data_IF_371594656906
#
_entry.id   IF_371594656906
#
_cell.length_a   1.000
_cell.length_b   1.000
_cell.length_c   1.000
_cell.angle_alpha   90.00
_cell.angle_beta   90.00
_cell.angle_gamma   90.00
#
_symmetry.space_group_name_H-M   'P 1'
#
loop_
_entity.id
_entity.type
_entity.pdbx_description
1 polymer ?
#
# COMPACT_ATOMS: atom_id res chain seq x y z
N UNK A 1 71.84 46.54 18.73
CA UNK A 1 70.48 45.36 18.36
C UNK A 1 69.87 45.53 18.26
N UNK A 2 69.15 45.68 17.04
CA UNK A 2 67.83 45.28 16.74
C UNK A 2 67.02 44.79 16.51
N UNK A 3 65.62 44.52 17.56
CA UNK A 3 65.11 42.83 16.99
C UNK A 3 63.67 43.59 16.41
N UNK A 4 63.90 42.70 15.21
CA UNK A 4 62.52 42.80 14.02
C UNK A 4 61.67 41.60 14.49
N UNK A 5 60.89 42.17 14.89
CA UNK A 5 59.67 41.77 15.61
C UNK A 5 58.62 41.20 13.96
N UNK A 6 58.91 40.38 13.30
CA UNK A 6 57.58 39.79 12.13
C UNK A 6 56.49 40.02 12.76
N UNK A 7 54.97 40.32 12.25
CA UNK A 7 53.86 40.13 12.23
C UNK A 7 53.56 39.17 11.17
N UNK A 8 53.09 37.70 11.66
CA UNK A 8 52.70 37.05 10.57
C UNK A 8 51.30 37.22 10.76
N UNK A 9 50.45 37.79 9.57
CA UNK A 9 49.30 38.58 9.37
C UNK A 9 48.88 36.82 9.11
N UNK A 10 47.83 36.12 9.43
CA UNK A 10 47.53 34.87 9.47
C UNK A 10 46.05 35.52 8.59
N UNK A 11 46.06 35.15 7.25
CA UNK A 11 44.58 35.66 6.45
C UNK A 11 43.74 34.24 6.61
N UNK A 12 43.01 34.77 7.32
CA UNK A 12 41.32 33.67 7.79
C UNK A 12 40.72 34.01 5.99
N UNK A 13 41.10 33.10 5.05
CA UNK A 13 40.03 32.53 4.46
C UNK A 13 38.72 31.81 4.34
N UNK A 14 37.84 32.30 3.80
CA UNK A 14 36.18 32.45 4.15
C UNK A 14 36.27 30.88 3.50
N UNK A 15 35.89 29.64 4.41
CA UNK A 15 35.59 28.38 3.96
C UNK A 15 34.54 29.06 3.01
N UNK A 16 34.18 28.47 2.13
CA UNK A 16 32.69 28.75 0.98
C UNK A 16 31.72 27.45 1.72
N UNK A 17 30.98 28.47 2.69
CA UNK A 17 29.78 27.07 3.41
C UNK A 17 29.38 27.12 1.85
N UNK A 18 28.58 26.00 1.27
CA UNK A 18 27.90 25.59 0.48
C UNK A 18 26.66 25.38 1.14
N UNK A 19 25.79 26.12 0.90
CA UNK A 19 24.39 26.32 1.58
C UNK A 19 24.09 25.27 0.45
N UNK A 20 23.33 23.66 1.42
CA UNK A 20 22.55 22.83 1.46
C UNK A 20 21.89 23.30 0.49
N UNK A 21 21.29 23.69 -0.77
CA UNK A 21 20.02 23.90 -1.95
C UNK A 21 18.81 23.21 -0.56
N UNK A 22 18.22 24.34 -0.34
CA UNK A 22 16.96 23.90 0.32
C UNK A 22 16.10 22.99 -0.16
N UNK A 23 16.26 21.69 -0.16
CA UNK A 23 15.22 20.56 -0.60
C UNK A 23 14.15 20.98 0.42
N UNK A 24 12.72 20.68 -0.72
CA UNK A 24 13.26 19.96 -2.40
C UNK A 24 13.05 21.60 -3.42
N UNK A 25 13.58 21.98 -4.87
CA UNK A 25 14.18 22.43 -5.33
C UNK A 25 13.54 22.44 -6.34
N UNK A 26 12.66 21.23 -6.80
CA UNK A 26 12.18 20.74 -7.89
C UNK A 26 10.82 19.40 -7.28
N UNK A 27 9.80 19.32 -8.48
CA UNK A 27 8.98 18.26 -8.35
C UNK A 27 9.43 17.06 -7.90
N UNK A 28 8.78 16.69 -6.96
CA UNK A 28 8.71 15.67 -6.21
C UNK A 28 7.92 14.20 -7.13
N UNK A 29 8.46 13.64 -7.61
CA UNK A 29 7.82 11.86 -8.08
C UNK A 29 7.27 10.63 -6.83
N UNK A 30 5.67 10.86 -6.55
CA UNK A 30 5.54 10.14 -5.55
C UNK A 30 4.73 8.41 -6.34
N UNK A 31 5.65 7.35 -6.64
CA UNK A 31 5.27 6.10 -7.25
C UNK A 31 4.14 5.58 -6.34
N UNK A 32 3.26 5.10 -7.36
CA UNK A 32 2.23 4.85 -6.69
C UNK A 32 2.23 3.10 -7.82
N UNK A 33 2.57 1.73 -6.50
CA UNK A 33 2.52 0.90 -7.42
C UNK A 33 1.66 -0.18 -7.91
N UNK A 34 0.46 0.55 -8.28
CA UNK A 34 -0.79 0.05 -8.55
C UNK A 34 -1.40 0.74 -9.49
N UNK A 35 -2.55 0.41 -10.69
CA UNK A 35 -3.59 1.37 -11.25
C UNK A 35 -4.37 2.46 -10.56
N UNK A 36 -4.91 3.28 -11.09
CA UNK A 36 -5.51 4.27 -10.45
C UNK A 36 -6.96 3.74 -9.87
N UNK A 37 -7.76 4.10 -8.74
CA UNK A 37 -8.38 4.11 -8.40
C UNK A 37 -8.56 2.62 -7.23
N UNK A 38 -7.47 1.91 -7.05
CA UNK A 38 -6.89 1.25 -5.79
C UNK A 38 -6.65 2.01 -4.85
N UNK A 39 -6.36 1.50 -3.06
CA UNK A 39 -6.38 1.84 -1.90
C UNK A 39 -4.96 2.36 -2.17
N UNK A 40 -3.83 2.16 -2.68
CA UNK A 40 -2.80 2.95 -2.67
C UNK A 40 -2.76 4.09 -3.39
N UNK A 41 -3.53 4.39 -4.81
CA UNK A 41 -4.07 5.35 -5.78
C UNK A 41 -5.05 6.87 -4.70
N UNK A 42 -5.95 6.04 -4.45
CA UNK A 42 -7.02 6.94 -3.16
C UNK A 42 -6.08 6.99 -2.00
N UNK A 43 -5.11 6.76 -1.49
CA UNK A 43 -4.32 6.95 -0.64
C UNK A 43 -3.49 7.95 -0.75
N UNK A 44 -2.54 8.01 -1.97
CA UNK A 44 -1.59 8.77 -2.17
C UNK A 44 -2.01 10.12 -2.97
N UNK A 45 -3.17 10.59 -3.10
CA UNK A 45 -3.60 11.79 -3.92
C UNK A 45 -3.99 12.84 -3.32
N UNK A 46 -4.74 12.37 -1.69
CA UNK A 46 -4.92 13.20 -0.51
C UNK A 46 -3.58 13.51 0.29
N UNK A 47 -2.64 12.43 0.12
CA UNK A 47 -0.66 12.68 0.93
C UNK A 47 -0.39 13.45 -0.22
N UNK A 48 -0.26 13.50 -1.73
CA UNK A 48 0.57 14.30 -2.28
C UNK A 48 0.05 15.64 -2.19
N UNK A 49 -1.23 15.97 -2.25
CA UNK A 49 -1.24 17.42 -2.07
C UNK A 49 -1.54 17.83 -1.01
N UNK A 50 -1.33 17.21 0.26
CA UNK A 50 -0.71 17.64 1.53
C UNK A 50 0.64 18.21 1.92
N UNK A 51 1.29 17.19 0.93
CA UNK A 51 2.94 17.27 0.80
C UNK A 51 3.46 18.72 -0.16
N UNK A 52 2.43 18.97 -1.06
CA UNK A 52 3.05 20.06 -1.76
C UNK A 52 2.41 21.38 -1.01
N UNK A 53 1.56 21.38 -0.53
CA UNK A 53 1.15 22.51 0.48
C UNK A 53 2.19 23.02 1.46
N UNK A 54 2.70 21.99 2.18
CA UNK A 54 3.93 21.35 2.76
C UNK A 54 5.05 22.29 2.54
N UNK A 55 5.39 21.85 1.81
CA UNK A 55 7.23 21.69 0.77
C UNK A 55 7.04 22.84 -0.28
N UNK A 56 5.87 23.47 -0.59
CA UNK A 56 5.67 24.18 -1.18
C UNK A 56 6.48 23.90 -3.01
N UNK A 57 6.33 22.33 -3.21
CA UNK A 57 6.76 21.77 -4.85
C UNK A 57 5.74 21.14 -4.53
N UNK A 58 5.87 20.74 -6.41
CA UNK A 58 4.46 20.14 -6.80
C UNK A 58 5.29 18.17 -6.25
N UNK A 59 4.09 17.59 -6.39
CA UNK A 59 4.27 16.40 -6.00
C UNK A 59 3.35 15.07 -7.26
N UNK A 60 3.88 14.77 -8.01
CA UNK A 60 3.85 14.13 -8.94
C UNK A 60 2.93 12.93 -8.74
N UNK A 61 2.04 12.69 -9.05
CA UNK A 61 1.78 10.62 -9.10
C UNK A 61 2.09 10.31 -10.10
N UNK A 62 2.96 9.13 -10.26
CA UNK A 62 2.99 8.60 -11.43
C UNK A 62 2.34 7.23 -10.68
N UNK A 63 1.59 6.41 -11.39
CA UNK A 63 1.03 4.74 -11.51
C UNK A 63 2.23 3.98 -11.96
N UNK A 64 2.80 2.86 -11.06
CA UNK A 64 3.60 2.07 -12.17
C UNK A 64 2.87 0.63 -11.20
N UNK A 65 1.85 0.12 -12.31
CA UNK A 65 1.40 -1.32 -11.97
C UNK A 65 2.18 -2.59 -12.09
N UNK A 66 1.79 -3.47 -11.93
CA UNK A 66 2.81 -4.85 -11.98
C UNK A 66 2.74 -5.79 -10.90
N UNK A 67 3.15 -7.04 -11.16
CA UNK A 67 3.53 -8.41 -10.59
C UNK A 67 2.94 -7.88 -8.91
N UNK A 68 1.87 -7.45 -8.66
CA UNK A 68 1.05 -7.24 -7.10
C UNK A 68 1.73 -6.15 -6.59
N UNK A 69 2.47 -5.10 -7.40
CA UNK A 69 3.07 -4.04 -6.90
C UNK A 69 4.57 -4.02 -6.92
N UNK A 70 4.97 -5.15 -6.74
CA UNK A 70 6.27 -5.25 -7.23
C UNK A 70 7.54 -4.40 -8.29
N UNK A 71 6.51 -4.28 -9.49
CA UNK A 71 6.96 -3.33 -10.47
C UNK A 71 7.66 -2.04 -9.45
N UNK A 72 6.85 -1.13 -9.36
CA UNK A 72 6.50 0.07 -8.64
C UNK A 72 7.58 -0.08 -7.34
N UNK A 73 7.51 -0.88 -6.32
CA UNK A 73 8.28 -1.02 -5.57
C UNK A 73 10.11 -1.09 -5.58
N UNK A 74 10.42 -1.98 -6.72
CA UNK A 74 11.54 -2.34 -7.32
C UNK A 74 11.99 -1.33 -7.80
N UNK A 75 11.49 -0.44 -8.92
CA UNK A 75 11.63 0.95 -9.21
C UNK A 75 11.86 1.84 -8.31
N UNK A 76 11.56 2.23 -7.63
CA UNK A 76 11.67 3.25 -6.24
C UNK A 76 13.06 2.49 -5.09
N UNK A 77 13.06 0.77 -4.96
CA UNK A 77 14.25 0.57 -4.35
C UNK A 77 15.48 0.79 -4.85
N UNK A 78 15.81 0.77 -6.30
CA UNK A 78 16.84 1.05 -7.28
C UNK A 78 16.74 2.67 -7.93
N UNK A 79 15.87 3.60 -7.36
CA UNK A 79 16.00 5.14 -7.57
C UNK A 79 17.07 5.83 -6.46
N UNK A 80 17.02 6.57 -6.86
CA UNK A 80 18.43 8.02 -6.60
C UNK A 80 18.21 8.12 -5.01
N UNK A 81 18.69 8.21 -4.20
CA UNK A 81 18.20 8.41 -2.72
C UNK A 81 18.54 9.67 -2.51
N UNK A 82 18.07 11.05 -3.24
CA UNK A 82 17.86 12.53 -3.21
C UNK A 82 16.52 12.70 -2.77
N UNK A 83 15.70 12.29 -2.25
CA UNK A 83 13.91 12.28 -1.64
C UNK A 83 13.22 12.71 -2.73
N UNK A 84 13.50 12.98 -4.51
CA UNK A 84 12.88 12.70 -5.30
C UNK A 84 12.00 12.22 -5.90
N UNK A 85 12.18 10.54 -5.78
CA UNK A 85 11.23 9.62 -6.23
C UNK A 85 11.05 9.05 -4.50
N UNK A 86 9.23 8.99 -4.62
CA UNK A 86 9.24 8.67 -3.32
C UNK A 86 7.83 7.03 -3.75
N UNK A 87 8.30 6.34 -2.55
CA UNK A 87 6.91 5.11 -2.94
C UNK A 87 5.86 5.00 -2.12
N UNK A 88 4.19 5.37 -2.76
CA UNK A 88 3.20 4.94 -2.20
C UNK A 88 2.76 3.46 -1.75
N UNK A 89 3.41 2.67 -1.15
CA UNK A 89 3.56 0.69 -0.74
C UNK A 89 2.37 0.74 -0.14
N UNK A 90 1.58 -0.74 -0.51
CA UNK A 90 0.70 -1.73 0.26
C UNK A 90 1.44 -2.67 1.33
N UNK A 91 0.65 -3.38 2.08
CA UNK A 91 1.32 -4.07 3.02
C UNK A 91 2.11 -5.62 2.09
N UNK A 92 1.36 -5.47 0.61
CA UNK A 92 2.52 -6.68 0.06
C UNK A 92 3.75 -6.28 0.03
N UNK A 93 4.33 -5.25 -0.16
CA UNK A 93 6.16 -4.66 0.26
C UNK A 93 6.60 -5.94 0.78
N UNK A 94 6.00 -6.23 1.83
CA UNK A 94 6.64 -7.32 2.99
C UNK A 94 6.60 -8.68 2.38
N UNK A 95 5.48 -8.84 2.03
CA UNK A 95 5.15 -10.49 1.60
C UNK A 95 5.88 -10.33 0.15
N UNK A 96 5.98 -10.00 -0.99
CA UNK A 96 6.45 -10.48 -1.89
C UNK A 96 7.96 -10.67 -2.17
N UNK A 97 8.70 -10.23 -1.67
CA UNK A 97 10.15 -10.91 -1.49
C UNK A 97 10.42 -12.15 -0.98
N UNK A 98 9.24 -12.58 0.59
CA UNK A 98 9.86 -13.66 0.94
C UNK A 98 8.65 -14.87 0.32
N UNK A 99 7.84 -15.03 -0.63
CA UNK A 99 6.87 -15.22 -1.53
C UNK A 99 7.86 -15.86 -2.79
N UNK A 100 8.53 -14.89 -3.33
CA UNK A 100 9.65 -15.00 -4.60
C UNK A 100 10.80 -15.99 -3.63
N UNK A 101 11.45 -15.93 -2.77
CA UNK A 101 12.28 -16.52 -2.09
C UNK A 101 11.61 -18.29 -2.09
N UNK A 102 10.77 -18.12 -1.63
CA UNK A 102 10.37 -19.57 -1.30
C UNK A 102 9.66 -20.46 -2.36
N UNK A 103 9.74 -19.70 -2.97
CA UNK A 103 9.64 -20.43 -4.77
C UNK A 103 11.30 -20.88 -5.75
N UNK A 104 11.88 -20.32 -5.06
CA UNK A 104 13.50 -20.51 -5.38
C UNK A 104 13.88 -19.08 -6.40
N UNK A 105 12.65 -17.93 -6.41
CA UNK A 105 13.21 -17.05 -7.28
C UNK A 105 14.30 -16.04 -6.17
N UNK A 106 15.11 -14.86 -7.00
CA UNK A 106 15.47 -14.09 -6.76
C UNK A 106 14.21 -12.61 -6.59
N UNK A 107 14.06 -12.61 -5.57
CA UNK A 107 13.19 -11.38 -4.72
C UNK A 107 13.60 -9.91 -6.19
N UNK A 108 12.82 -9.43 -6.07
CA UNK A 108 12.91 -8.04 -7.24
C UNK A 108 13.44 -6.66 -6.79
N UNK A 109 13.50 -6.32 -5.32
CA UNK A 109 13.77 -5.90 -4.29
C UNK A 109 13.59 -6.75 -2.96
N UNK A 110 14.59 -5.81 -2.47
CA UNK A 110 14.80 -6.26 -0.99
C UNK A 110 14.20 -4.77 -0.02
N UNK A 111 13.35 -5.46 0.92
CA UNK A 111 12.82 -4.21 2.01
C UNK A 111 13.90 -3.66 2.63
N UNK A 112 15.22 -3.72 2.76
CA UNK A 112 16.59 -3.27 3.51
C UNK A 112 16.73 -1.84 2.09
N UNK A 113 16.15 -1.99 0.75
CA UNK A 113 16.51 -1.15 0.18
C UNK A 113 15.71 0.33 0.26
N UNK A 114 14.61 0.25 1.19
CA UNK A 114 13.42 1.01 1.44
C UNK A 114 13.75 1.62 2.70
N UNK A 115 13.00 3.32 3.09
CA UNK A 115 13.05 3.34 4.19
C UNK A 115 11.98 4.34 4.92
N UNK A 116 11.07 3.53 5.58
CA UNK A 116 9.83 4.03 5.84
C UNK A 116 9.97 5.36 6.44
N UNK A 117 9.24 6.55 5.83
CA UNK A 117 8.72 7.93 6.13
C UNK A 117 7.53 8.54 7.04
N UNK A 118 6.14 7.57 6.65
CA UNK A 118 5.31 7.75 7.33
C UNK A 118 4.26 6.40 6.87
N UNK A 119 3.58 5.88 8.03
CA UNK A 119 2.33 4.94 7.52
C UNK A 119 1.26 6.24 7.16
N UNK A 120 0.31 5.94 6.32
CA UNK A 120 -0.61 7.01 5.78
C UNK A 120 -2.39 6.28 6.53
N UNK A 121 -2.30 5.11 6.35
CA UNK A 121 -3.23 4.18 6.95
C UNK A 121 -3.55 3.30 7.55
N UNK A 122 -4.00 2.15 7.93
CA UNK A 122 -3.88 1.28 8.48
C UNK A 122 -5.30 0.71 8.73
N UNK A 123 -6.28 0.12 7.36
CA UNK A 123 -7.70 -0.68 7.93
C UNK A 123 -7.37 -1.41 7.92
N UNK A 124 -8.69 -2.28 8.32
CA UNK A 124 -9.32 -3.81 7.87
C UNK A 124 -9.78 -3.56 6.59
N UNK A 125 -9.55 -4.81 5.96
CA UNK A 125 -10.09 -5.02 4.71
C UNK A 125 -11.73 -5.72 4.97
N UNK A 126 -12.70 -5.34 3.91
CA UNK A 126 -14.15 -5.63 3.70
C UNK A 126 -14.28 -6.79 2.65
N UNK A 127 -14.48 -8.44 3.24
CA UNK A 127 -15.33 -8.95 2.24
C UNK A 127 -16.66 -8.73 1.61
N UNK A 128 -16.32 -8.92 0.26
CA UNK A 128 -17.76 -7.94 -0.37
C UNK A 128 -18.16 -9.14 -1.40
N UNK A 129 -19.34 -9.09 -1.57
CA UNK A 129 -20.39 -10.02 -2.83
C UNK A 129 -20.93 -8.72 -3.27
N UNK A 130 -21.76 -9.54 -5.02
CA UNK A 130 -22.68 -8.19 -5.21
C UNK A 130 -23.77 -8.29 -4.75
N UNK A 131 -24.92 -7.52 -4.38
CA UNK A 131 -25.87 -7.51 -3.97
C UNK A 131 -26.61 -8.59 -4.00
N UNK A 132 -26.86 -8.64 -5.64
CA UNK A 132 -27.74 -10.15 -6.04
C UNK A 132 -27.13 -11.80 -5.70
N UNK A 133 -25.78 -11.14 -5.30
CA UNK A 133 -25.50 -12.66 -4.62
C UNK A 133 -26.19 -13.69 -3.58
N UNK A 134 -26.07 -15.02 -3.69
CA UNK A 134 -26.96 -15.65 -3.00
C UNK A 134 -26.95 -15.34 -1.31
N UNK A 135 -25.54 -15.04 -1.43
CA UNK A 135 -25.05 -15.29 0.42
C UNK A 135 -25.44 -13.58 0.82
N UNK A 136 -26.33 -14.16 1.95
CA UNK A 136 -26.43 -13.12 2.87
C UNK A 136 -25.39 -12.46 3.66
N UNK A 137 -24.95 -13.57 4.53
CA UNK A 137 -24.14 -13.36 5.31
C UNK A 137 -22.47 -14.56 4.97
N UNK A 138 -21.67 -14.12 5.68
CA UNK A 138 -20.46 -15.18 6.00
C UNK A 138 -20.44 -16.34 5.71
N UNK A 139 -21.71 -16.61 6.64
CA UNK A 139 -21.97 -18.48 7.34
C UNK A 139 -22.29 -18.46 5.83
N UNK A 140 -23.23 -18.39 5.42
CA UNK A 140 -23.73 -18.47 3.84
C UNK A 140 -22.44 -18.88 2.81
N UNK A 141 -21.93 -17.72 2.77
CA UNK A 141 -20.37 -18.03 1.75
C UNK A 141 -19.67 -19.56 1.85
N UNK A 142 -19.61 -19.08 3.50
CA UNK A 142 -18.36 -20.21 3.51
C UNK A 142 -19.32 -21.56 3.21
N UNK A 143 -20.31 -21.79 4.14
CA UNK A 143 -20.64 -23.25 3.89
C UNK A 143 -21.63 -23.46 2.07
N UNK A 144 -21.72 -22.60 1.60
CA UNK A 144 -21.63 -22.96 0.26
C UNK A 144 -20.17 -23.60 -0.59
N UNK A 145 -19.02 -22.71 0.04
CA UNK A 145 -17.77 -22.94 -0.44
C UNK A 145 -17.13 -24.60 0.26
N UNK A 146 -17.77 -25.06 0.96
CA UNK A 146 -17.45 -26.45 1.71
C UNK A 146 -18.23 -27.33 0.82
N UNK A 147 -19.07 -26.87 0.67
CA UNK A 147 -20.24 -27.84 -0.52
C UNK A 147 -20.11 -27.80 -2.00
N UNK A 148 -19.20 -26.97 -2.20
CA UNK A 148 -18.53 -26.42 -3.51
C UNK A 148 -17.27 -26.22 -3.57
N UNK A 149 -16.08 -26.55 -3.24
CA UNK A 149 -14.50 -26.57 -3.45
C UNK A 149 -14.60 -25.66 -4.62
N UNK A 150 -13.61 -25.06 -4.65
CA UNK A 150 -12.92 -24.19 -6.06
C UNK A 150 -13.83 -23.79 -6.90
N UNK A 151 -15.20 -23.63 -6.75
CA UNK A 151 -16.27 -23.11 -7.43
C UNK A 151 -16.67 -21.68 -7.12
N UNK A 152 -16.19 -21.13 -6.13
CA UNK A 152 -16.96 -19.83 -5.56
C UNK A 152 -15.67 -19.23 -6.13
N UNK A 153 -15.50 -18.21 -6.94
CA UNK A 153 -14.23 -17.28 -7.87
C UNK A 153 -14.28 -16.00 -6.75
N UNK A 154 -13.06 -15.26 -6.33
CA UNK A 154 -12.45 -14.39 -5.73
C UNK A 154 -11.58 -13.49 -6.99
N UNK A 155 -11.64 -12.19 -6.70
CA UNK A 155 -10.63 -11.47 -7.08
C UNK A 155 -9.89 -10.74 -6.31
N UNK A 156 -8.38 -10.82 -6.90
CA UNK A 156 -7.60 -9.69 -6.02
C UNK A 156 -6.45 -9.09 -6.75
N UNK A 157 -5.88 -8.15 -5.91
CA UNK A 157 -4.98 -6.71 -6.71
C UNK A 157 -3.68 -8.08 -7.13
N UNK A 158 -3.57 -9.45 -7.37
CA UNK A 158 -2.60 -9.86 -8.09
C UNK A 158 -2.45 -11.60 -6.51
N UNK A 159 -1.46 -12.18 -7.10
CA UNK A 159 -0.45 -13.45 -6.62
C UNK A 159 0.45 -12.50 -5.59
N UNK A 160 -0.08 -13.23 -4.08
CA UNK A 160 0.90 -12.15 -3.57
C UNK A 160 0.26 -11.18 -3.00
N UNK A 161 -0.37 -10.44 -3.60
CA UNK A 161 -0.59 -9.10 -3.28
C UNK A 161 -1.39 -8.63 -2.09
N UNK A 162 -1.71 -7.71 -1.43
CA UNK A 162 -2.21 -7.20 -0.71
C UNK A 162 -3.49 -7.50 -0.22
N UNK A 163 -4.85 -7.61 -1.41
CA UNK A 163 -5.64 -8.48 -1.55
C UNK A 163 -5.41 -9.99 -1.92
N UNK A 164 -4.72 -10.55 -1.93
CA UNK A 164 -5.08 -12.17 -1.97
C UNK A 164 -4.23 -12.78 -0.65
N UNK A 165 -3.95 -12.16 0.27
CA UNK A 165 -3.24 -12.79 1.33
C UNK A 165 -4.93 -12.68 2.49
N UNK A 166 -5.93 -11.84 2.60
CA UNK A 166 -7.01 -12.02 3.14
C UNK A 166 -7.54 -13.46 2.85
N UNK A 167 -7.74 -13.48 1.73
CA UNK A 167 -8.37 -15.17 1.40
C UNK A 167 -7.96 -16.11 1.38
N UNK A 168 -6.52 -16.37 1.64
CA UNK A 168 -5.82 -17.18 2.33
C UNK A 168 -5.85 -17.17 3.79
N UNK A 169 -6.09 -16.47 4.18
CA UNK A 169 -6.04 -16.39 5.85
C UNK A 169 -7.58 -17.10 6.35
N UNK A 170 -8.42 -16.31 5.44
CA UNK A 170 -10.08 -17.06 5.35
C UNK A 170 -10.09 -18.59 4.87
N UNK A 171 -9.34 -18.70 4.12
CA UNK A 171 -9.09 -20.29 3.61
C UNK A 171 -8.89 -21.34 4.33
N UNK A 172 -7.38 -20.98 5.18
CA UNK A 172 -7.25 -21.42 6.59
C UNK A 172 -7.73 -21.60 7.13
N UNK A 173 -8.27 -20.74 7.94
CA UNK A 173 -9.27 -20.39 9.17
C UNK A 173 -10.39 -21.40 9.12
N UNK A 174 -11.09 -21.37 7.74
CA UNK A 174 -12.39 -21.78 7.45
C UNK A 174 -12.35 -23.64 6.86
N UNK A 175 -11.32 -23.76 6.63
CA UNK A 175 -11.24 -24.86 5.60
C UNK A 175 -11.55 -24.76 4.25
N UNK A 176 -11.69 -23.80 3.45
CA UNK A 176 -12.70 -23.87 2.32
C UNK A 176 -11.53 -23.52 1.44
N UNK A 177 -11.79 -23.69 0.26
CA UNK A 177 -10.88 -23.72 -1.18
C UNK A 177 -11.85 -22.42 -2.32
N UNK A 178 -11.34 -22.05 -2.29
CA UNK A 178 -11.92 -21.06 -3.22
C UNK A 178 -11.29 -20.87 -4.69
N UNK A 179 -11.49 -20.05 -6.13
CA UNK A 179 -10.89 -20.13 -6.98
C UNK A 179 -10.14 -18.74 -7.18
N UNK A 180 -8.55 -18.65 -7.39
CA UNK A 180 -8.28 -17.13 -7.34
C UNK A 180 -8.26 -16.58 -9.03
N UNK A 181 -8.85 -15.32 -8.93
CA UNK A 181 -8.46 -14.57 -10.10
C UNK A 181 -7.87 -13.63 -10.32
N UNK A 182 -6.01 -13.46 -10.20
CA UNK A 182 -5.59 -12.51 -10.09
C UNK A 182 -5.82 -11.63 -10.92
N UNK A 183 -5.95 -10.13 -10.67
CA UNK A 183 -6.04 -8.75 -11.53
C UNK A 183 -4.92 -7.91 -11.10
N UNK A 184 -4.53 -7.40 -11.99
CA UNK A 184 -3.63 -5.52 -11.77
C UNK A 184 -3.54 -4.62 -10.27
N UNK A 185 -4.42 -5.18 -9.61
CA UNK A 185 -4.59 -4.02 -8.36
C UNK A 185 -5.88 -4.80 -7.91
N UNK A 186 -6.18 -3.38 -7.29
CA UNK A 186 -7.82 -3.65 -6.27
C UNK A 186 -8.64 -2.92 -6.89
N UNK A 187 -8.52 -1.85 -7.78
CA UNK A 187 -9.44 -1.10 -8.59
C UNK A 187 -9.79 -2.11 -9.77
N UNK A 188 -9.08 -2.76 -10.62
CA UNK A 188 -9.87 -3.73 -11.62
C UNK A 188 -10.35 -4.74 -11.27
N UNK A 189 -9.67 -5.49 -9.60
CA UNK A 189 -10.49 -6.56 -8.94
C UNK A 189 -12.26 -6.00 -8.58
N UNK A 190 -12.11 -4.81 -8.22
CA UNK A 190 -13.76 -4.42 -7.77
C UNK A 190 -14.29 -4.10 -8.99
N UNK A 191 -13.94 -3.42 -10.29
CA UNK A 191 -14.76 -3.82 -11.41
C UNK A 191 -14.98 -5.34 -11.65
N UNK A 192 -14.15 -6.19 -11.68
CA UNK A 192 -14.56 -7.20 -12.07
C UNK A 192 -15.92 -8.21 -11.25
N UNK A 193 -15.38 -7.92 -10.21
CA UNK A 193 -16.83 -8.26 -9.07
C UNK A 193 -18.01 -7.66 -9.66
N UNK A 194 -18.15 -6.39 -9.76
CA UNK A 194 -19.61 -5.54 -10.23
C UNK A 194 -20.05 -5.69 -11.49
N UNK A 195 -19.02 -5.98 -12.61
CA UNK A 195 -18.76 -6.88 -14.13
C UNK A 195 -19.61 -8.34 -13.87
N UNK A 196 -19.50 -8.82 -12.88
CA UNK A 196 -20.60 -10.17 -12.49
C UNK A 196 -19.37 -11.40 -13.08
N UNK A 197 -17.56 -10.89 -13.52
CA UNK A 197 -16.72 -12.05 -13.96
C UNK A 197 -15.95 -12.61 -12.79
N UNK A 198 -16.19 -12.30 -11.62
CA UNK A 198 -16.19 -12.95 -10.00
C UNK A 198 -17.01 -13.09 -8.96
N UNK A 199 -17.52 -13.66 -8.31
CA UNK A 199 -18.06 -13.94 -6.92
C UNK A 199 -18.31 -13.03 -5.71
N UNK A 200 -16.91 -12.93 -5.51
CA UNK A 200 -16.33 -12.04 -3.92
C UNK A 200 -15.05 -11.23 -4.32
N UNK A 201 -14.53 -10.39 -3.76
CA UNK A 201 -13.59 -9.58 -3.49
C UNK A 201 -13.37 -9.06 -2.24
N UNK A 202 -12.26 -8.97 -1.46
CA UNK A 202 -11.83 -8.01 -0.55
C UNK A 202 -11.23 -6.79 -1.17
N UNK A 203 -11.56 -5.57 -0.37
CA UNK A 203 -10.80 -4.72 -0.01
C UNK A 203 -11.17 -3.30 1.31
N UNK A 204 -10.03 -1.89 0.75
CA UNK A 204 -10.00 -1.22 1.69
C UNK A 204 -11.30 -0.69 2.23
N UNK A 205 -11.70 0.03 3.01
CA UNK A 205 -13.18 0.29 3.39
C UNK A 205 -13.92 1.85 2.17
N UNK A 206 -12.15 2.42 2.15
CA UNK A 206 -12.57 3.63 1.34
C UNK A 206 -12.49 3.24 0.00
N UNK A 207 -11.92 2.51 -0.63
CA UNK A 207 -12.37 1.75 -1.68
C UNK A 207 -13.81 1.21 -2.52
N UNK A 208 -14.51 0.76 -0.99
CA UNK A 208 -15.71 0.13 -0.84
C UNK A 208 -16.99 0.44 -0.96
N UNK A 209 -16.77 1.67 0.43
CA UNK A 209 -17.50 2.48 0.69
C UNK A 209 -19.07 2.86 -0.15
N UNK A 210 -18.63 3.46 -1.29
CA UNK A 210 -19.61 4.10 -1.75
C UNK A 210 -20.22 2.96 -2.94
N UNK A 211 -19.78 2.10 -3.44
CA UNK A 211 -20.55 0.86 -4.16
C UNK A 211 -21.11 0.36 -2.87
N UNK A 212 -20.98 0.47 -1.19
CA UNK A 212 -21.95 -0.53 -0.73
C UNK A 212 -22.92 0.34 -0.51
N UNK A 213 -22.75 1.54 0.34
CA UNK A 213 -23.81 2.82 0.58
C UNK A 213 -24.83 3.24 -0.87
N UNK A 214 -24.38 2.80 -1.93
CA UNK A 214 -24.89 2.64 -3.27
C UNK A 214 -25.53 1.42 -3.56
N UNK A 215 -25.72 0.51 -2.65
CA UNK A 215 -26.69 -0.48 -3.05
C UNK A 215 -25.84 -1.67 -4.14
N UNK A 216 -24.87 -1.78 -4.36
CA UNK A 216 -24.05 -2.63 -5.16
C UNK A 216 -23.35 -3.66 -5.03
N UNK A 217 -22.87 -3.45 -3.78
CA UNK A 217 -22.43 -4.62 -2.79
C UNK A 217 -22.90 -4.77 -1.59
N UNK A 218 -22.82 -5.75 -1.19
CA UNK A 218 -23.19 -6.52 -0.20
C UNK A 218 -22.25 -6.86 0.83
N UNK A 219 -21.59 -6.36 1.99
CA UNK A 219 -20.54 -6.51 2.98
C UNK A 219 -20.86 -7.60 3.61
N UNK A 220 -19.87 -9.05 4.04
CA UNK A 220 -20.15 -10.09 4.33
C UNK A 220 -19.84 -10.00 5.60
N UNK A 221 -18.50 -9.61 6.14
CA UNK A 221 -17.91 -9.05 7.29
C UNK A 221 -16.21 -8.52 6.99
N UNK A 222 -15.85 -8.23 8.30
CA UNK A 222 -14.75 -6.92 8.14
C UNK A 222 -13.81 -8.21 8.93
N UNK A 223 -12.17 -8.09 8.20
CA UNK A 223 -10.84 -8.69 8.72
C UNK A 223 -10.36 -8.14 9.98
N UNK A 224 -11.06 -6.90 10.62
CA UNK A 224 -10.63 -6.06 11.85
C UNK A 224 -10.83 -6.79 12.73
N UNK A 225 -10.21 -6.34 14.10
CA UNK A 225 -10.00 -7.09 15.55
C UNK A 225 -11.74 -5.87 16.02
N UNK A 226 -12.33 -4.68 15.39
CA UNK A 226 -13.45 -4.48 15.92
C UNK A 226 -13.88 -3.91 14.44
N UNK A 227 -15.38 -3.52 14.52
CA UNK A 227 -16.07 -2.76 13.61
C UNK A 227 -15.82 -1.85 13.28
N UNK A 228 -15.73 -1.58 12.10
CA UNK A 228 -15.50 -0.58 11.16
C UNK A 228 -16.65 0.64 11.33
N UNK A 229 -16.33 1.75 12.29
CA UNK A 229 -17.08 3.05 12.36
C UNK A 229 -18.00 3.42 11.47
N UNK A 230 -17.57 2.83 10.02
CA UNK A 230 -18.06 3.52 8.58
C UNK A 230 -19.25 2.71 8.35
N UNK A 231 -18.92 1.59 8.81
CA UNK A 231 -19.65 0.04 8.32
C UNK A 231 -20.15 -0.84 9.81
N UNK A 232 -20.79 -0.01 10.32
CA UNK A 232 -21.08 -0.28 12.31
C UNK A 232 -22.27 -1.60 12.51
N UNK A 233 -22.32 -1.95 11.54
CA UNK A 233 -23.61 -3.20 10.70
C UNK A 233 -22.88 -4.23 10.35
N UNK A 234 -21.77 -4.34 9.89
CA UNK A 234 -21.16 -5.47 9.07
C UNK A 234 -20.03 -5.91 10.32
N UNK A 235 -20.16 -7.26 10.98
CA UNK A 235 -19.70 -8.00 11.79
C UNK A 235 -17.84 -8.36 11.11
N UNK A 236 -17.14 -8.29 12.22
CA UNK A 236 -15.68 -9.25 12.25
C UNK A 236 -15.85 -10.63 12.01
N UNK A 237 -14.90 -11.12 11.43
CA UNK A 237 -14.56 -12.50 11.63
C UNK A 237 -14.72 -12.73 12.29
N UNK A 238 -13.60 -11.94 13.64
CA UNK A 238 -13.51 -12.67 14.91
C UNK A 238 -14.79 -12.75 16.07
N UNK A 239 -16.04 -11.83 15.32
CA UNK A 239 -17.11 -12.24 16.34
C UNK A 239 -17.84 -13.34 15.91
N UNK A 240 -17.73 -13.85 14.65
CA UNK A 240 -18.66 -14.90 13.95
C UNK A 240 -17.32 -16.05 14.14
N UNK A 241 -16.68 -15.95 14.88
CA UNK A 241 -15.72 -17.62 15.33
C UNK A 241 -14.80 -17.71 14.48
N UNK A 242 -14.52 -17.05 13.20
CA UNK A 242 -12.95 -17.43 12.44
C UNK A 242 -11.63 -16.32 12.61
N UNK A 243 -10.71 -17.21 12.75
CA UNK A 243 -10.05 -17.02 13.21
C UNK A 243 -8.88 -15.76 12.34
N UNK A 244 -9.11 -14.82 11.57
CA UNK A 244 -8.66 -14.47 10.28
C UNK A 244 -8.95 -12.76 10.54
N UNK A 245 -7.60 -12.18 10.58
CA UNK A 245 -7.35 -10.88 10.97
C UNK A 245 -6.18 -10.40 9.70
N UNK A 246 -6.55 -9.19 9.22
CA UNK A 246 -5.74 -8.47 8.07
C UNK A 246 -6.04 -7.19 7.87
N UNK A 247 -4.87 -6.14 7.88
CA UNK A 247 -5.19 -4.89 7.52
C UNK A 247 -4.53 -4.16 6.26
N UNK A 248 -4.68 -4.00 5.27
CA UNK A 248 -4.51 -3.31 4.35
C UNK A 248 -3.79 -1.88 4.73
N UNK A 249 -2.46 -1.80 4.59
CA UNK A 249 -1.91 -0.52 5.30
C UNK A 249 -1.24 0.15 3.92
N UNK A 250 -1.06 1.25 3.55
CA UNK A 250 -0.38 2.06 3.10
C UNK A 250 0.87 3.09 3.70
N UNK A 251 1.90 2.92 3.04
CA UNK A 251 2.87 3.67 3.56
C UNK A 251 3.51 4.73 2.62
N UNK A 252 4.41 5.92 2.78
CA UNK A 252 5.06 6.50 1.97
C UNK A 252 6.66 6.19 2.88
N UNK A 253 7.31 5.75 1.65
CA UNK A 253 8.65 5.27 1.52
C UNK A 253 9.44 5.68 0.47
N UNK A 254 10.99 6.00 0.95
CA UNK A 254 12.13 6.82 -0.19
C UNK A 254 12.68 5.59 0.17
N UNK A 255 13.94 5.56 -1.04
CA UNK A 255 15.39 4.80 -1.03
C UNK A 255 16.14 4.88 0.36
N UNK A 256 16.57 3.70 0.55
CA UNK A 256 17.36 3.48 2.45
C UNK A 256 18.22 4.42 2.34
N UNK A 257 19.09 5.15 1.49
CA UNK A 257 20.13 5.93 1.61
C UNK A 257 19.72 7.18 1.19
N UNK A 258 18.39 7.47 1.37
CA UNK A 258 17.98 8.80 1.45
C UNK A 258 18.77 9.81 2.15
N UNK A 259 19.20 11.23 2.38
CA UNK A 259 19.51 11.78 3.68
C UNK A 259 18.79 11.82 4.86
N UNK A 260 19.24 11.93 5.84
CA UNK A 260 18.34 11.84 7.09
C UNK A 260 17.45 13.17 7.56
N UNK A 261 18.13 14.15 7.07
CA UNK A 261 17.93 15.54 7.00
C UNK A 261 16.46 15.60 5.73
N UNK A 262 16.79 15.30 4.42
CA UNK A 262 15.75 14.51 3.53
C UNK A 262 14.49 13.82 4.34
N UNK A 263 14.64 12.79 4.86
CA UNK A 263 13.00 12.23 5.34
C UNK A 263 13.17 12.73 6.26
N UNK A 264 13.27 13.31 7.03
CA UNK A 264 13.00 14.25 8.15
C UNK A 264 12.10 15.10 7.81
N UNK A 265 12.27 15.95 6.70
CA UNK A 265 11.70 17.37 6.31
C UNK A 265 10.28 16.43 5.32
N UNK A 266 10.49 15.15 5.04
CA UNK A 266 9.15 14.61 4.37
C UNK A 266 8.93 14.19 5.22
N UNK A 267 9.00 13.79 6.51
CA UNK A 267 7.84 12.56 7.87
C UNK A 267 7.18 14.68 8.15
N UNK A 268 7.85 15.48 8.28
CA UNK A 268 6.95 16.86 8.65
C UNK A 268 6.13 17.14 7.44
N UNK A 269 6.25 16.67 6.44
CA UNK A 269 5.40 17.32 5.26
C UNK A 269 4.35 16.82 5.26
#
# INVERSE_FOLDING_TARGET
>A
MRRRIALIALALLPVPVFAQDAYPTRPITMVVAFPPGGVADITARPTAFAMEKALKQRVIIENKPGAAGATGNAYVANAKPDGYTLLMALSSISVIPEAERLQGHKPPYELNQLVPIALISADPVVLVVRKEAPWATVKDFVEDAKKRPGKISYSSSGIFGALHMPYTLLEHATGITLWHVPYNGGGPAVQALLGSQVDSTVGGPAAMIGQIKGGRLRPLASFGSKRLASLPDVPTLKELGIDAEYFIWAGLMAPAATPPAVQQKLRDS
#
